data_IF_832128606057
#
_entry.id   IF_832128606057
#
_cell.length_a   1.000
_cell.length_b   1.000
_cell.length_c   1.000
_cell.angle_alpha   90.00
_cell.angle_beta   90.00
_cell.angle_gamma   90.00
#
_symmetry.space_group_name_H-M   'P 1'
#
loop_
_entity.id
_entity.type
_entity.pdbx_description
1 polymer ?
#
# COMPACT_ATOMS: atom_id res chain seq x y z
N UNK A 1 -48.83 15.49 48.55
CA UNK A 1 -48.55 14.71 47.58
C UNK A 1 -47.32 15.66 46.26
N UNK A 2 -45.99 15.72 46.64
CA UNK A 2 -45.14 16.59 46.08
C UNK A 2 -44.82 15.76 44.90
N UNK A 3 -45.35 16.23 43.64
CA UNK A 3 -44.36 15.49 42.38
C UNK A 3 -43.25 16.27 42.23
N UNK A 4 -42.11 15.22 42.58
CA UNK A 4 -40.95 15.63 42.05
C UNK A 4 -40.85 15.95 40.52
N UNK A 5 -40.73 17.25 40.57
CA UNK A 5 -40.25 17.85 38.90
C UNK A 5 -39.10 16.78 38.72
N UNK A 6 -39.47 15.46 37.77
CA UNK A 6 -38.18 14.64 37.18
C UNK A 6 -37.46 15.76 36.56
N UNK A 7 -36.30 16.13 36.42
CA UNK A 7 -35.29 17.20 36.04
C UNK A 7 -35.12 16.28 34.49
N UNK A 8 -35.97 15.87 33.82
CA UNK A 8 -35.91 15.82 32.19
C UNK A 8 -34.98 16.27 31.23
N UNK A 9 -35.40 17.94 31.59
CA UNK A 9 -35.07 19.03 30.32
C UNK A 9 -33.01 18.85 30.80
N UNK A 10 -32.73 18.81 31.78
CA UNK A 10 -31.42 18.83 31.87
C UNK A 10 -30.35 17.61 31.28
N UNK A 11 -30.63 16.57 31.91
CA UNK A 11 -30.31 14.90 31.10
C UNK A 11 -30.72 15.37 29.34
N UNK A 12 -31.58 15.64 29.21
CA UNK A 12 -31.77 16.06 27.80
C UNK A 12 -31.10 16.55 26.72
N UNK A 13 -30.94 17.99 27.21
CA UNK A 13 -29.87 18.74 27.54
C UNK A 13 -28.31 18.58 26.74
N UNK A 14 -28.22 17.82 27.73
CA UNK A 14 -26.75 17.54 27.77
C UNK A 14 -26.63 16.06 26.84
N UNK A 15 -27.76 15.40 26.55
CA UNK A 15 -27.48 14.18 26.09
C UNK A 15 -27.10 14.70 24.29
N UNK A 16 -28.07 16.12 23.73
CA UNK A 16 -27.90 16.67 22.74
C UNK A 16 -26.76 17.49 22.44
N UNK A 17 -26.45 17.85 24.03
CA UNK A 17 -24.78 18.58 23.29
C UNK A 17 -23.69 17.57 22.83
N UNK A 18 -23.79 16.83 23.54
CA UNK A 18 -23.15 15.74 23.25
C UNK A 18 -23.09 14.65 21.96
N UNK A 19 -24.40 14.67 21.37
CA UNK A 19 -24.65 13.76 20.01
C UNK A 19 -23.90 15.57 19.24
N UNK A 20 -23.96 16.59 19.66
CA UNK A 20 -23.44 17.57 18.66
C UNK A 20 -22.15 17.97 18.55
N UNK A 21 -21.51 17.70 19.71
CA UNK A 21 -20.23 17.63 19.83
C UNK A 21 -19.58 16.09 19.05
N UNK A 22 -20.16 15.11 19.09
CA UNK A 22 -19.45 14.24 17.97
C UNK A 22 -20.36 14.69 16.76
N UNK A 23 -21.00 15.08 16.41
CA UNK A 23 -21.14 15.74 14.92
C UNK A 23 -20.40 16.46 14.38
N UNK A 24 -19.86 17.47 15.58
CA UNK A 24 -19.11 18.56 14.77
C UNK A 24 -17.59 17.80 14.53
N UNK A 25 -17.21 16.48 15.54
CA UNK A 25 -15.87 15.90 15.38
C UNK A 25 -16.31 15.06 14.34
N UNK A 26 -17.00 14.26 13.57
CA UNK A 26 -17.03 13.73 12.45
C UNK A 26 -17.06 14.55 11.54
N UNK A 27 -17.74 15.91 11.42
CA UNK A 27 -17.77 16.90 9.98
C UNK A 27 -16.28 17.33 9.69
N UNK A 28 -15.75 17.66 11.22
CA UNK A 28 -13.88 18.05 10.80
C UNK A 28 -13.19 16.53 9.94
N UNK A 29 -13.40 15.47 10.83
CA UNK A 29 -12.75 14.34 10.45
C UNK A 29 -13.23 14.04 8.69
N UNK A 30 -14.46 14.32 8.29
CA UNK A 30 -14.65 14.47 6.97
C UNK A 30 -13.97 15.46 6.07
N UNK A 31 -14.04 16.73 6.30
CA UNK A 31 -13.50 17.27 6.04
C UNK A 31 -11.79 17.20 5.76
N UNK A 32 -11.59 17.03 6.61
CA UNK A 32 -10.32 16.59 6.53
C UNK A 32 -9.35 15.28 6.02
N UNK A 33 -10.44 14.17 5.73
CA UNK A 33 -10.59 13.30 4.96
C UNK A 33 -10.66 13.84 3.24
N UNK A 34 -11.51 14.36 2.74
CA UNK A 34 -11.65 15.12 1.81
C UNK A 34 -10.63 15.89 1.04
N UNK A 35 -9.67 16.61 2.15
CA UNK A 35 -8.91 17.87 1.95
C UNK A 35 -7.36 16.19 1.46
N UNK A 36 -7.62 15.39 2.14
CA UNK A 36 -6.26 14.38 2.16
C UNK A 36 -6.90 13.83 0.28
N UNK A 37 -7.55 13.60 0.00
CA UNK A 37 -8.26 12.97 -1.24
C UNK A 37 -8.12 13.93 -2.26
N UNK A 38 -7.96 15.17 -2.01
CA UNK A 38 -7.34 16.31 -2.96
C UNK A 38 -6.05 15.91 -2.89
N UNK A 39 -5.42 16.00 -1.92
CA UNK A 39 -4.11 15.84 -2.61
C UNK A 39 -3.40 14.51 -2.70
N UNK A 40 -3.87 13.97 -3.42
CA UNK A 40 -3.81 12.57 -3.44
C UNK A 40 -3.89 12.26 -4.85
N UNK A 41 -5.23 13.09 -5.28
CA UNK A 41 -5.39 12.39 -6.02
C UNK A 41 -4.61 12.29 -7.71
N UNK A 42 -4.07 13.37 -7.60
CA UNK A 42 -2.84 12.91 -8.59
C UNK A 42 -2.16 11.66 -8.99
N UNK A 43 -1.39 11.79 -7.56
CA UNK A 43 -1.00 10.27 -7.20
C UNK A 43 -1.65 8.79 -7.52
N UNK A 44 -2.95 8.85 -7.14
CA UNK A 44 -4.10 8.30 -6.91
C UNK A 44 -4.25 7.91 -8.63
N UNK A 45 -4.38 8.61 -9.41
CA UNK A 45 -4.45 8.92 -11.00
C UNK A 45 -3.23 7.70 -11.43
N UNK A 46 -2.25 7.98 -11.35
CA UNK A 46 -0.60 7.42 -12.11
C UNK A 46 -1.26 5.65 -11.30
N UNK A 47 -1.47 5.64 -10.10
CA UNK A 47 -1.89 4.40 -9.61
C UNK A 47 -2.46 3.65 -10.31
N UNK A 48 -3.65 4.03 -10.43
CA UNK A 48 -5.00 3.51 -11.46
C UNK A 48 -4.22 3.35 -12.12
N UNK A 49 -3.32 3.92 -13.28
CA UNK A 49 -3.26 3.87 -14.44
C UNK A 49 -2.24 2.07 -14.42
N UNK A 50 -1.50 2.30 -14.12
CA UNK A 50 -0.19 1.31 -13.57
C UNK A 50 -1.05 0.08 -13.21
N UNK A 51 -2.31 0.34 -12.04
CA UNK A 51 -3.02 -1.32 -11.81
C UNK A 51 -3.74 -1.63 -12.86
N UNK A 52 -4.28 -0.59 -13.72
CA UNK A 52 -4.67 -1.09 -15.31
C UNK A 52 -4.33 -1.49 -15.85
N UNK A 53 -2.23 -1.35 -16.52
CA UNK A 53 -1.84 -1.97 -17.18
C UNK A 53 -1.44 -3.22 -16.79
N UNK A 54 -1.39 -3.39 -15.18
CA UNK A 54 -0.82 -4.46 -14.65
C UNK A 54 -2.19 -5.63 -14.64
N UNK A 55 -3.39 -5.26 -14.69
CA UNK A 55 -4.44 -6.17 -15.46
C UNK A 55 -4.57 -6.88 -16.78
N UNK A 56 -4.08 -5.71 -17.60
CA UNK A 56 -4.38 -5.93 -18.52
C UNK A 56 -3.28 -6.75 -19.62
N UNK A 57 -1.95 -6.66 -19.14
CA UNK A 57 -0.93 -7.65 -19.44
C UNK A 57 -1.23 -9.02 -18.44
N UNK A 58 -2.09 -8.94 -17.61
CA UNK A 58 -2.21 -10.14 -16.91
C UNK A 58 -1.19 -10.42 -15.49
N UNK A 59 -0.99 -9.36 -15.16
CA UNK A 59 -0.06 -9.17 -13.72
C UNK A 59 -0.69 -8.33 -13.01
N UNK A 60 -1.87 -8.98 -11.97
CA UNK A 60 -2.36 -8.34 -10.56
C UNK A 60 -3.61 -9.22 -10.05
N UNK A 61 -3.13 -10.31 -9.55
CA UNK A 61 -4.13 -10.88 -8.50
C UNK A 61 -4.73 -10.40 -7.40
N UNK A 62 -3.27 -9.71 -6.67
CA UNK A 62 -4.08 -8.64 -5.73
C UNK A 62 -3.23 -7.17 -5.91
N UNK A 63 -3.85 -6.58 -5.75
CA UNK A 63 -3.72 -4.97 -5.64
C UNK A 63 -3.72 -4.38 -4.23
N UNK A 64 -3.39 -3.39 -3.61
CA UNK A 64 -4.00 -2.36 -2.69
C UNK A 64 -3.20 -1.01 -2.96
N UNK A 65 -3.47 -0.10 -2.36
CA UNK A 65 -3.59 1.62 -2.14
C UNK A 65 -3.08 1.76 -0.94
N UNK A 66 -2.37 2.39 -0.28
CA UNK A 66 -2.33 2.90 0.90
C UNK A 66 -1.81 4.09 0.95
N UNK A 67 -2.77 4.54 1.39
CA UNK A 67 -2.65 6.80 1.84
C UNK A 67 -1.72 6.60 3.05
N UNK A 68 -0.84 7.75 3.76
CA UNK A 68 -0.14 8.32 4.44
C UNK A 68 0.36 9.40 4.82
N UNK A 69 -0.15 9.96 6.02
CA UNK A 69 0.68 11.03 6.27
C UNK A 69 0.58 11.17 7.38
N UNK A 70 2.12 11.35 7.08
CA UNK A 70 2.69 11.85 8.93
C UNK A 70 3.34 13.31 9.06
N UNK A 71 3.14 13.33 10.20
CA UNK A 71 3.13 15.09 11.21
C UNK A 71 4.19 14.52 11.51
N UNK A 72 5.64 15.40 10.98
CA UNK A 72 6.72 15.18 12.41
C UNK A 72 6.56 16.15 13.45
N UNK A 73 6.93 15.90 14.82
CA UNK A 73 7.25 16.82 15.99
C UNK A 73 8.10 18.36 15.52
N UNK A 74 8.59 18.59 14.32
CA UNK A 74 8.79 19.65 13.90
C UNK A 74 8.25 20.93 12.91
N UNK A 75 7.27 19.91 12.81
CA UNK A 75 6.40 20.53 11.55
C UNK A 75 6.05 20.36 10.09
N UNK A 76 7.58 19.23 10.14
CA UNK A 76 7.03 18.56 8.29
C UNK A 76 5.48 17.56 8.34
N UNK A 77 5.39 18.22 6.92
CA UNK A 77 3.77 17.22 7.12
C UNK A 77 4.62 16.45 5.53
N UNK A 78 4.81 14.98 5.51
CA UNK A 78 5.21 14.21 4.83
C UNK A 78 3.44 13.36 3.88
N UNK A 79 2.89 13.21 3.22
CA UNK A 79 2.53 12.30 2.55
C UNK A 79 2.73 11.49 1.17
N UNK A 80 2.48 10.08 1.76
CA UNK A 80 3.16 8.67 1.08
C UNK A 80 1.89 8.18 0.77
N UNK A 81 2.10 7.40 -0.70
CA UNK A 81 1.49 6.23 -1.29
C UNK A 81 1.66 5.28 -1.48
N UNK A 82 1.43 4.43 -0.76
CA UNK A 82 2.18 2.96 -1.30
C UNK A 82 1.18 1.93 -2.23
N UNK A 83 1.54 1.67 -3.23
CA UNK A 83 0.96 0.75 -4.21
C UNK A 83 1.29 -0.43 -4.32
N UNK A 84 0.97 -1.57 -4.08
CA UNK A 84 1.38 -2.60 -4.12
C UNK A 84 0.99 -3.54 -4.95
N UNK A 85 1.78 -3.93 -5.86
CA UNK A 85 0.64 -5.39 -7.02
C UNK A 85 1.58 -6.83 -6.76
N UNK A 86 0.35 -7.58 -6.59
CA UNK A 86 1.26 -8.96 -6.51
C UNK A 86 0.68 -9.84 -7.65
N UNK A 87 1.37 -10.73 -8.09
CA UNK A 87 0.87 -11.97 -8.65
C UNK A 87 1.84 -13.14 -8.59
N UNK A 88 1.17 -14.25 -9.18
CA UNK A 88 2.40 -15.69 -9.01
C UNK A 88 2.83 -15.80 -10.45
N UNK A 89 4.48 -16.17 -10.54
CA UNK A 89 4.46 -16.19 -11.62
C UNK A 89 5.83 -17.45 -11.91
N UNK A 90 5.58 -18.24 -12.92
CA UNK A 90 6.74 -19.28 -13.46
C UNK A 90 7.84 -18.55 -13.73
N UNK A 91 8.16 -17.32 -14.04
CA UNK A 91 9.68 -16.80 -14.88
C UNK A 91 9.37 -15.32 -14.15
N UNK A 92 10.50 -14.92 -14.33
CA UNK A 92 11.29 -13.16 -13.62
C UNK A 92 11.26 -12.40 -15.30
N UNK A 93 11.11 -13.23 -16.31
CA UNK A 93 12.38 -12.90 -17.51
C UNK A 93 11.06 -12.65 -18.85
N UNK A 94 10.33 -13.55 -18.81
CA UNK A 94 9.69 -13.92 -19.94
C UNK A 94 7.98 -13.20 -19.14
N UNK A 95 7.37 -12.86 -20.15
CA UNK A 95 5.88 -12.38 -20.12
C UNK A 95 5.65 -10.76 -19.09
N UNK A 96 4.57 -10.86 -18.08
CA UNK A 96 3.75 -9.99 -17.63
C UNK A 96 4.83 -9.24 -17.06
N UNK A 97 5.93 -9.54 -16.34
CA UNK A 97 6.82 -8.81 -15.49
C UNK A 97 7.45 -7.47 -16.43
N UNK A 98 8.46 -8.30 -17.07
CA UNK A 98 9.41 -7.22 -17.84
C UNK A 98 8.35 -6.48 -18.43
N UNK A 99 6.86 -6.43 -18.32
CA UNK A 99 6.25 -5.13 -19.52
C UNK A 99 5.74 -4.60 -18.32
N UNK A 100 5.15 -5.02 -17.05
CA UNK A 100 5.06 -4.21 -15.83
C UNK A 100 6.17 -3.13 -15.65
N UNK A 101 7.37 -3.99 -15.45
CA UNK A 101 8.26 -3.11 -14.83
C UNK A 101 8.38 -1.94 -16.02
N UNK A 102 8.51 -2.23 -17.41
CA UNK A 102 9.08 -0.84 -18.17
C UNK A 102 7.42 0.16 -18.38
N UNK A 103 6.12 -0.77 -17.63
CA UNK A 103 5.18 0.21 -18.16
C UNK A 103 5.35 1.50 -16.62
N UNK A 104 5.88 0.98 -15.62
CA UNK A 104 5.63 1.95 -14.60
C UNK A 104 6.70 2.72 -14.57
N UNK A 105 8.01 2.72 -15.56
CA UNK A 105 8.99 3.77 -15.77
C UNK A 105 8.22 4.76 -17.26
N UNK A 106 7.27 4.40 -17.78
CA UNK A 106 7.24 5.11 -18.61
C UNK A 106 5.90 6.12 -17.76
N UNK A 107 5.60 5.88 -16.34
CA UNK A 107 4.99 7.12 -15.78
C UNK A 107 5.49 7.73 -14.98
N UNK A 108 7.01 7.69 -15.15
CA UNK A 108 8.28 8.69 -14.59
C UNK A 108 8.42 7.99 -13.02
N UNK A 109 8.31 6.97 -12.91
CA UNK A 109 8.78 6.04 -11.75
C UNK A 109 10.00 5.85 -11.64
N UNK A 110 11.45 5.98 -10.69
CA UNK A 110 12.66 5.55 -11.00
C UNK A 110 12.61 4.18 -10.21
N UNK A 111 13.59 3.68 -10.42
CA UNK A 111 13.81 1.73 -9.72
C UNK A 111 14.84 2.40 -8.55
N UNK A 112 14.19 2.08 -7.55
CA UNK A 112 15.03 2.37 -6.24
C UNK A 112 15.96 0.90 -5.86
N UNK A 113 15.27 -0.15 -5.95
CA UNK A 113 15.72 -1.30 -5.66
C UNK A 113 14.94 -2.46 -5.79
N UNK A 114 15.62 -3.64 -6.05
CA UNK A 114 14.87 -5.26 -6.10
C UNK A 114 15.30 -6.04 -4.66
N UNK A 115 14.64 -6.68 -3.88
CA UNK A 115 14.35 -7.41 -3.21
C UNK A 115 14.26 -8.74 -2.98
N UNK A 116 14.98 -10.22 -3.22
CA UNK A 116 14.35 -11.60 -2.71
C UNK A 116 14.49 -11.74 -1.34
N UNK A 117 12.96 -12.19 -1.63
CA UNK A 117 12.51 -12.98 -0.12
C UNK A 117 12.27 -14.03 -0.48
N UNK A 118 13.00 -14.89 0.17
CA UNK A 118 13.20 -16.99 0.24
C UNK A 118 12.97 -17.54 1.22
N UNK A 119 12.13 -17.90 1.35
CA UNK A 119 11.96 -18.84 2.95
C UNK A 119 11.35 -20.17 2.23
N UNK A 120 11.68 -21.20 2.93
CA UNK A 120 11.06 -23.00 3.09
C UNK A 120 10.47 -22.66 2.23
N UNK A 121 8.90 -22.36 1.99
CA UNK A 121 7.68 -22.37 1.20
C UNK A 121 7.50 -21.54 0.26
N UNK A 122 8.19 -20.48 0.45
CA UNK A 122 7.47 -19.24 -0.59
C UNK A 122 8.87 -18.87 -0.89
N UNK A 123 9.17 -18.45 -1.97
CA UNK A 123 9.91 -17.03 -2.78
C UNK A 123 9.35 -15.97 -3.70
N UNK A 124 9.49 -14.55 -3.36
CA UNK A 124 9.16 -13.65 -3.99
C UNK A 124 10.71 -13.05 -4.73
N UNK A 125 10.55 -12.11 -5.31
CA UNK A 125 10.79 -11.05 -6.01
C UNK A 125 10.19 -9.31 -5.78
N UNK A 126 10.59 -8.76 -5.11
CA UNK A 126 10.00 -7.63 -4.75
C UNK A 126 10.76 -6.63 -5.34
N UNK A 127 9.86 -5.32 -6.58
CA UNK A 127 10.76 -4.57 -6.98
C UNK A 127 9.99 -3.29 -6.73
N UNK A 128 10.73 -2.32 -6.48
CA UNK A 128 10.20 -1.10 -5.55
C UNK A 128 10.89 0.25 -6.86
N UNK A 129 9.48 1.02 -6.95
CA UNK A 129 9.78 2.11 -7.48
C UNK A 129 9.50 3.29 -6.78
N UNK A 130 10.13 4.48 -7.54
CA UNK A 130 9.56 5.51 -6.39
C UNK A 130 9.38 6.98 -7.52
N UNK A 131 8.53 8.21 -7.49
CA UNK A 131 8.53 9.28 -7.67
C UNK A 131 7.47 9.96 -6.69
N UNK A 132 8.24 11.29 -7.19
CA UNK A 132 6.85 12.37 -6.59
C UNK A 132 5.98 13.38 -7.10
N UNK A 133 4.43 12.93 -6.79
CA UNK A 133 3.90 13.28 -7.50
C UNK A 133 3.38 15.11 -6.70
N UNK A 134 3.39 15.89 -6.91
CA UNK A 134 3.34 17.13 -6.33
C UNK A 134 3.54 17.20 -5.08
N UNK A 135 3.13 16.89 -3.72
CA UNK A 135 3.80 16.93 -2.70
C UNK A 135 3.46 15.20 -1.94
N UNK A 136 3.11 14.31 -2.93
CA UNK A 136 2.73 13.17 -2.38
C UNK A 136 4.08 12.42 -2.76
N UNK A 137 4.74 11.70 -2.29
CA UNK A 137 5.59 10.61 -2.50
C UNK A 137 5.18 9.18 -3.10
N UNK A 138 5.13 9.13 -3.76
CA UNK A 138 3.93 7.56 -4.35
C UNK A 138 5.22 6.39 -4.79
N UNK A 139 5.34 5.62 -3.98
CA UNK A 139 5.81 3.96 -4.34
C UNK A 139 5.41 3.34 -4.71
N UNK A 140 5.49 1.99 -5.46
CA UNK A 140 4.96 1.42 -6.58
C UNK A 140 6.42 0.08 -6.14
N UNK A 141 5.13 -0.76 -5.18
CA UNK A 141 6.01 -2.13 -4.73
C UNK A 141 4.91 -2.90 -6.15
N UNK A 142 6.05 -3.81 -6.94
CA UNK A 142 5.75 -5.19 -7.38
C UNK A 142 6.18 -6.59 -7.04
N UNK A 143 5.55 -7.19 -6.57
CA UNK A 143 5.80 -8.93 -5.69
C UNK A 143 5.62 -9.72 -6.84
N UNK A 144 6.32 -10.27 -7.08
CA UNK A 144 6.56 -11.25 -7.95
C UNK A 144 6.63 -13.09 -7.40
N UNK A 145 5.92 -13.60 -6.59
CA UNK A 145 5.98 -15.10 -6.29
C UNK A 145 6.40 -15.74 -6.90
N UNK A 146 6.87 -16.33 -6.83
CA UNK A 146 7.63 -17.49 -7.59
C UNK A 146 6.86 -18.89 -7.67
N UNK A 147 6.42 -19.44 -8.60
CA UNK A 147 5.55 -20.50 -8.16
C UNK A 147 6.10 -21.73 -8.21
N UNK A 148 5.63 -22.37 -7.37
CA UNK A 148 6.26 -23.61 -6.57
C UNK A 148 6.54 -24.85 -8.21
N UNK A 149 7.54 -25.65 -8.22
CA UNK A 149 8.20 -26.24 -9.49
C UNK A 149 8.24 -25.48 -10.77
N UNK A 150 8.46 -23.84 -10.79
CA UNK A 150 9.18 -22.95 -11.80
C UNK A 150 10.34 -23.85 -12.18
N UNK A 151 10.47 -23.90 -13.45
CA UNK A 151 11.90 -24.32 -14.14
C UNK A 151 12.69 -23.04 -14.38
N UNK A 152 12.24 -22.53 -14.45
CA UNK A 152 13.50 -20.61 -14.93
C UNK A 152 13.71 -20.40 -13.47
N UNK A 153 13.22 -20.54 -12.54
CA UNK A 153 13.49 -19.57 -11.05
C UNK A 153 13.58 -20.40 -10.03
N UNK A 154 15.03 -20.50 -9.49
CA UNK A 154 15.00 -21.73 -8.20
C UNK A 154 15.22 -21.24 -7.28
N UNK A 155 14.88 -21.65 -5.72
CA UNK A 155 15.09 -21.09 -4.26
C UNK A 155 16.56 -21.76 -4.50
N UNK A 156 18.10 -21.51 -3.89
CA UNK A 156 19.40 -21.86 -3.69
C UNK A 156 19.03 -21.83 -1.96
N UNK A 157 19.28 -22.55 -1.28
CA UNK A 157 19.87 -22.73 -0.05
C UNK A 157 21.18 -22.40 0.38
N UNK A 158 21.44 -20.73 0.52
CA UNK A 158 23.28 -20.20 0.64
C UNK A 158 23.38 -19.97 2.14
N UNK A 159 22.41 -20.54 3.31
CA UNK A 159 23.32 -20.92 4.31
C UNK A 159 22.41 -20.74 5.66
N UNK A 160 22.67 -20.86 6.55
CA UNK A 160 21.86 -21.02 7.85
C UNK A 160 22.03 -19.99 8.83
N UNK A 161 20.95 -19.09 9.38
CA UNK A 161 21.44 -17.83 9.75
C UNK A 161 20.21 -18.12 11.22
N UNK A 162 21.13 -17.92 12.53
CA UNK A 162 20.98 -17.92 13.83
C UNK A 162 19.38 -19.31 14.01
N UNK A 163 19.73 -19.95 14.98
CA UNK A 163 18.81 -21.28 15.46
C UNK A 163 17.74 -22.30 14.02
N UNK A 164 19.03 -22.44 12.76
CA UNK A 164 18.30 -23.45 11.85
C UNK A 164 17.32 -22.81 10.71
N UNK A 165 17.44 -21.48 11.04
CA UNK A 165 16.33 -20.82 9.77
C UNK A 165 17.08 -20.98 8.57
N UNK A 166 17.11 -21.38 7.36
CA UNK A 166 17.83 -21.40 6.40
C UNK A 166 17.53 -20.31 5.65
N UNK A 167 18.61 -19.78 4.98
CA UNK A 167 18.86 -18.75 3.88
C UNK A 167 18.17 -19.15 2.54
N UNK A 168 17.65 -18.74 1.26
CA UNK A 168 17.56 -18.70 0.04
C UNK A 168 18.14 -17.45 -0.60
N UNK A 169 18.30 -18.20 -1.57
CA UNK A 169 18.26 -17.06 -2.72
C UNK A 169 17.50 -17.16 -3.68
N UNK A 170 17.19 -16.60 -4.96
CA UNK A 170 16.30 -16.74 -6.51
C UNK A 170 17.24 -16.48 -7.22
N UNK A 171 17.45 -17.83 -7.98
CA UNK A 171 18.07 -17.48 -9.12
C UNK A 171 17.02 -17.98 -10.74
N UNK A 172 16.83 -16.93 -11.42
CA UNK A 172 16.72 -17.35 -12.86
C UNK A 172 17.39 -17.53 -13.97
N UNK A 173 16.86 -18.24 -14.95
CA UNK A 173 17.71 -18.68 -16.05
C UNK A 173 17.27 -17.92 -17.13
#
# INVERSE_FOLDING_TARGET
FIMARIAKPVLFARAVADKREALAERRKDLADLQSQAKAFAPAYAIANAIIENAQAIGFAKHFSARPDTNVFSWGEVRNTLVVSIEDTVSSLKEGAVPALLEAVQTYGLEAVGTHDYALEYCASRVFRFETKVGNVDLTVRIEANIADGSESCKKIQTGVKYEEVATYEIVCS
#
